data_IF_539738324980
#
_entry.id   IF_539738324980
#
_cell.length_a   1.000
_cell.length_b   1.000
_cell.length_c   1.000
_cell.angle_alpha   90.00
_cell.angle_beta   90.00
_cell.angle_gamma   90.00
#
_symmetry.space_group_name_H-M   'P 1'
#
loop_
_entity.id
_entity.type
_entity.pdbx_description
1 polymer ?
#
# COMPACT_ATOMS: atom_id res chain seq x y z
N UNK A 1 6.56 2.45 -11.65
CA UNK A 1 5.65 2.86 -11.38
C UNK A 1 4.87 4.07 -11.84
N UNK A 2 3.67 3.72 -12.97
CA UNK A 2 3.03 4.61 -12.99
C UNK A 2 1.60 4.88 -12.97
N UNK A 3 1.05 5.68 -13.19
CA UNK A 3 -0.49 5.61 -13.05
C UNK A 3 -1.31 4.58 -13.88
N UNK A 4 -0.66 4.12 -14.62
CA UNK A 4 -1.13 2.74 -15.57
C UNK A 4 -1.40 1.67 -14.75
N UNK A 5 0.07 1.13 -13.50
CA UNK A 5 0.50 0.33 -13.27
C UNK A 5 -0.84 -0.66 -12.51
N UNK A 6 -1.54 0.06 -11.99
CA UNK A 6 -3.18 -0.98 -11.24
C UNK A 6 -4.46 0.03 -12.18
N UNK A 7 -5.03 -0.83 -12.21
CA UNK A 7 -6.76 -0.82 -12.89
C UNK A 7 -7.76 -0.88 -12.02
N UNK A 8 -8.82 -0.44 -11.69
CA UNK A 8 -9.71 -0.57 -11.32
C UNK A 8 -10.31 -1.17 -12.20
N UNK A 9 -10.78 -2.04 -11.70
CA UNK A 9 -12.71 -3.41 -12.48
C UNK A 9 -13.76 -3.05 -11.37
N UNK A 10 -14.68 -3.91 -12.54
CA UNK A 10 -15.78 -3.73 -11.32
C UNK A 10 -15.74 -5.58 -11.64
N UNK A 11 -16.29 -6.69 -10.50
CA UNK A 11 -16.71 -7.71 -9.86
C UNK A 11 -18.06 -7.93 -10.61
N UNK A 12 -18.22 -8.71 -11.75
CA UNK A 12 -19.29 -8.65 -11.87
C UNK A 12 -20.71 -9.57 -11.37
N UNK A 13 -20.23 -10.22 -10.29
CA UNK A 13 -20.92 -10.83 -9.74
C UNK A 13 -21.30 -10.37 -8.12
N UNK A 14 -20.34 -9.67 -7.85
CA UNK A 14 -20.72 -8.72 -6.57
C UNK A 14 -21.40 -7.26 -6.69
N UNK A 15 -20.76 -7.10 -7.88
CA UNK A 15 -21.11 -5.17 -8.54
C UNK A 15 -20.00 -4.73 -7.90
N UNK A 16 -19.29 -5.08 -6.87
CA UNK A 16 -18.09 -4.35 -6.51
C UNK A 16 -16.99 -3.81 -6.83
N UNK A 17 -16.36 -2.68 -6.98
CA UNK A 17 -14.99 -2.45 -7.64
C UNK A 17 -13.84 -3.03 -6.82
N UNK A 18 -12.92 -3.43 -7.18
CA UNK A 18 -11.82 -4.16 -6.85
C UNK A 18 -9.83 -3.39 -7.89
N UNK A 19 -8.83 -3.30 -7.19
CA UNK A 19 -7.76 -2.79 -7.64
C UNK A 19 -7.12 -3.49 -7.88
N UNK A 20 -6.46 -4.03 -8.90
CA UNK A 20 -5.69 -4.86 -9.38
C UNK A 20 -4.13 -4.35 -9.81
N UNK A 21 -3.04 -5.23 -9.95
CA UNK A 21 -2.22 -4.52 -10.60
C UNK A 21 -2.01 -5.04 -12.03
N UNK A 22 -1.94 -3.72 -13.10
CA UNK A 22 -2.56 -4.14 -14.80
C UNK A 22 -0.87 -3.93 -15.63
N UNK A 23 -0.27 -4.12 -14.71
CA UNK A 23 1.63 -3.67 -15.50
C UNK A 23 2.49 -4.79 -14.12
N UNK A 24 3.58 -5.41 -15.17
CA UNK A 24 4.42 -6.76 -14.24
C UNK A 24 5.48 -5.14 -14.58
N UNK A 25 6.32 -4.89 -13.09
CA UNK A 25 7.41 -4.43 -13.37
C UNK A 25 8.99 -5.09 -13.44
N UNK A 26 9.33 -5.36 -14.53
CA UNK A 26 10.51 -5.54 -14.58
C UNK A 26 12.01 -4.80 -13.35
N UNK A 27 12.01 -6.00 -12.38
CA UNK A 27 13.30 -5.41 -11.33
C UNK A 27 14.59 -5.73 -11.94
N UNK A 28 15.62 -5.71 -11.93
CA UNK A 28 16.88 -6.06 -12.64
C UNK A 28 17.27 -7.22 -12.19
N UNK A 29 16.69 -8.14 -11.40
CA UNK A 29 16.57 -9.63 -11.39
C UNK A 29 15.64 -10.41 -12.06
N UNK A 30 14.15 -9.98 -12.24
CA UNK A 30 12.88 -10.34 -12.75
C UNK A 30 12.67 -9.80 -14.02
N UNK A 31 13.33 -10.66 -15.14
CA UNK A 31 12.89 -10.43 -16.96
C UNK A 31 11.37 -10.61 -16.94
N UNK A 32 10.63 -9.97 -17.44
CA UNK A 32 9.33 -9.22 -17.48
C UNK A 32 8.12 -10.25 -18.15
N UNK A 33 9.02 -11.62 -17.62
CA UNK A 33 8.32 -12.80 -18.87
C UNK A 33 8.99 -14.38 -18.02
N UNK A 34 8.37 -14.05 -16.61
CA UNK A 34 7.67 -14.94 -15.88
C UNK A 34 6.57 -15.31 -15.58
N UNK A 35 5.52 -16.23 -15.86
CA UNK A 35 4.26 -16.11 -14.92
C UNK A 35 4.28 -16.45 -13.38
N UNK A 36 4.84 -15.31 -12.52
CA UNK A 36 4.75 -15.06 -11.27
C UNK A 36 3.11 -14.57 -11.32
N UNK A 37 2.51 -14.75 -10.91
CA UNK A 37 1.03 -14.25 -10.68
C UNK A 37 1.29 -14.07 -9.86
N UNK A 38 1.98 -12.06 -9.68
CA UNK A 38 1.77 -11.43 -8.70
C UNK A 38 0.49 -10.71 -8.51
N UNK A 39 -0.66 -11.50 -8.47
CA UNK A 39 -2.03 -11.04 -8.02
C UNK A 39 -2.31 -9.91 -6.95
N UNK A 40 -1.85 -8.71 -7.08
CA UNK A 40 -2.26 -7.74 -5.89
C UNK A 40 -3.77 -7.58 -6.47
N UNK A 41 -4.22 -8.09 -5.26
CA UNK A 41 -6.21 -7.89 -5.40
C UNK A 41 -6.25 -7.05 -4.13
N UNK A 42 -6.55 -5.85 -4.97
CA UNK A 42 -7.22 -4.59 -3.21
C UNK A 42 -9.25 -4.77 -3.63
N UNK A 43 -9.69 -5.09 -2.46
CA UNK A 43 -11.21 -5.14 -2.71
C UNK A 43 -11.53 -4.57 -2.40
N UNK A 44 -12.97 -3.67 -2.66
CA UNK A 44 -13.94 -2.81 -2.11
C UNK A 44 -14.60 -3.00 -0.81
N UNK A 45 -14.44 -2.75 0.04
CA UNK A 45 -15.07 -3.14 1.49
C UNK A 45 -16.59 -2.32 1.94
N UNK A 46 -17.44 -3.26 2.17
CA UNK A 46 -19.07 -2.62 2.81
C UNK A 46 -18.53 -1.41 3.38
N UNK A 47 -17.96 -1.56 4.16
CA UNK A 47 -17.78 -0.26 4.63
C UNK A 47 -17.04 0.55 4.11
N UNK A 48 -17.38 1.58 3.87
CA UNK A 48 -17.26 2.91 3.22
C UNK A 48 -15.82 4.10 3.39
N UNK A 49 -16.36 3.60 5.15
CA UNK A 49 -14.89 4.61 5.47
C UNK A 49 -13.20 4.12 5.49
N UNK A 50 -13.32 2.99 5.50
CA UNK A 50 -11.55 2.81 5.62
C UNK A 50 -12.03 1.83 4.01
N UNK A 51 -12.51 1.76 3.25
CA UNK A 51 -12.59 1.30 2.10
C UNK A 51 -10.93 1.19 1.19
N UNK A 52 -10.20 0.35 1.05
CA UNK A 52 -8.80 0.51 0.34
C UNK A 52 -9.75 1.38 -1.00
N UNK A 53 -9.90 0.93 -2.13
CA UNK A 53 -10.62 1.05 -3.16
C UNK A 53 -11.14 2.15 -3.40
N UNK A 54 -11.57 3.09 -2.81
CA UNK A 54 -12.17 4.08 -2.34
C UNK A 54 -10.76 5.46 -1.86
N UNK A 55 -9.87 5.06 -1.36
CA UNK A 55 -9.03 6.04 -0.85
C UNK A 55 -7.98 5.89 -2.30
N UNK A 56 -7.87 4.67 -2.77
CA UNK A 56 -7.24 4.58 -4.12
C UNK A 56 -7.93 5.44 -5.14
N UNK A 57 -8.90 5.42 -5.49
CA UNK A 57 -9.65 6.33 -6.50
C UNK A 57 -9.68 7.57 -6.27
N UNK A 58 -9.95 8.13 -4.69
CA UNK A 58 -9.76 9.10 -4.48
C UNK A 58 -8.21 10.17 -4.76
N UNK A 59 -7.62 8.94 -4.34
CA UNK A 59 -5.64 9.52 -4.24
C UNK A 59 -5.73 9.65 -5.97
N UNK A 60 -5.54 8.84 -6.97
CA UNK A 60 -5.75 8.67 -8.59
C UNK A 60 -6.47 10.05 -8.80
N UNK A 61 -7.62 10.72 -8.71
CA UNK A 61 -8.33 12.08 -8.60
C UNK A 61 -7.69 12.84 -8.05
N UNK A 62 -7.15 13.07 -7.06
CA UNK A 62 -5.96 14.22 -7.21
C UNK A 62 -5.05 14.39 -7.46
N UNK A 63 -4.28 13.13 -8.33
CA UNK A 63 -2.73 13.34 -9.19
C UNK A 63 -2.57 14.62 -10.07
N UNK A 64 -1.63 14.65 -10.36
CA UNK A 64 -1.41 16.14 -11.57
C UNK A 64 -1.86 15.31 -12.76
N UNK A 65 -2.12 15.93 -13.54
CA UNK A 65 -2.95 15.32 -14.32
C UNK A 65 -1.57 15.07 -15.62
N UNK A 66 -0.88 15.73 -15.66
CA UNK A 66 0.39 16.25 -16.98
C UNK A 66 2.14 15.04 -16.62
N UNK A 67 1.57 14.19 -15.48
CA UNK A 67 2.30 13.64 -14.99
C UNK A 67 2.21 12.17 -14.53
N UNK A 68 2.82 11.03 -15.90
CA UNK A 68 2.64 9.56 -15.44
C UNK A 68 2.65 9.37 -14.18
N UNK A 69 3.76 9.18 -13.35
CA UNK A 69 3.89 8.87 -12.35
C UNK A 69 2.86 8.99 -11.11
N UNK A 70 2.66 7.79 -10.40
CA UNK A 70 2.21 7.42 -9.27
C UNK A 70 2.01 7.94 -8.18
N UNK A 71 3.68 7.84 -7.89
CA UNK A 71 4.26 8.70 -6.70
C UNK A 71 4.67 10.06 -7.25
N UNK A 72 4.01 11.15 -6.75
CA UNK A 72 3.98 12.10 -6.63
C UNK A 72 4.13 13.46 -5.74
N UNK A 73 5.06 14.23 -5.26
CA UNK A 73 5.22 14.98 -4.68
C UNK A 73 3.94 16.20 -3.92
N UNK A 74 3.33 16.09 -2.80
CA UNK A 74 2.73 16.89 -2.56
C UNK A 74 2.54 18.48 -2.78
N UNK A 75 1.84 19.21 -2.52
CA UNK A 75 1.92 20.49 -2.74
C UNK A 75 1.08 21.21 -0.99
N UNK A 76 2.56 21.48 -0.41
CA UNK A 76 2.82 21.83 0.64
C UNK A 76 1.80 23.18 1.03
N UNK A 77 1.67 24.34 0.11
CA UNK A 77 1.26 25.11 0.88
C UNK A 77 -0.16 25.24 0.31
N UNK A 78 -1.26 23.94 0.07
CA UNK A 78 -2.53 24.34 -0.14
C UNK A 78 -3.03 23.07 0.95
N UNK A 79 -3.84 23.56 1.93
CA UNK A 79 -5.11 22.88 2.30
C UNK A 79 -6.02 22.86 1.06
N UNK A 80 -5.79 21.63 0.58
CA UNK A 80 -6.96 21.32 -0.61
C UNK A 80 -8.41 22.30 -0.03
N UNK A 81 -8.59 23.32 -0.88
CA UNK A 81 -9.53 24.23 -0.31
C UNK A 81 -11.08 23.26 -1.30
N UNK A 82 -12.33 23.50 -0.81
CA UNK A 82 -13.43 22.61 -1.02
C UNK A 82 -13.60 23.17 -2.87
N UNK A 83 -13.46 22.14 -3.56
CA UNK A 83 -13.38 22.06 -4.96
C UNK A 83 -12.17 21.89 -5.57
N UNK A 84 -10.76 21.78 -5.18
CA UNK A 84 -9.86 21.80 -5.53
C UNK A 84 -9.32 20.42 -5.63
N UNK A 85 -9.21 19.84 -6.98
CA UNK A 85 -9.18 18.46 -7.63
C UNK A 85 -7.68 17.89 -8.03
N UNK A 86 -6.63 18.81 -7.48
CA UNK A 86 -5.64 18.23 -8.04
C UNK A 86 -4.73 18.60 -6.96
N UNK A 87 -3.85 17.58 -6.01
CA UNK A 87 -3.34 17.82 -4.71
C UNK A 87 -1.60 17.78 -4.86
N UNK A 88 -1.39 16.96 -5.99
CA UNK A 88 0.59 16.81 -6.24
C UNK A 88 0.29 17.68 -7.26
N UNK A 89 1.49 17.98 -7.17
CA UNK A 89 2.30 18.36 -8.32
C UNK A 89 3.27 16.64 -9.11
N UNK A 90 4.14 17.56 -10.24
CA UNK A 90 4.58 16.33 -10.99
C UNK A 90 5.60 15.91 -11.22
N UNK A 91 6.25 16.27 -9.66
CA UNK A 91 7.28 15.86 -9.50
C UNK A 91 7.02 14.56 -8.62
N UNK A 92 8.52 13.97 -9.06
CA UNK A 92 8.31 12.15 -7.85
C UNK A 92 8.39 12.81 -6.19
N UNK A 93 7.73 12.36 -5.53
CA UNK A 93 8.05 11.47 -4.37
C UNK A 93 9.60 11.73 -4.21
N UNK A 94 10.23 11.34 -3.13
CA UNK A 94 11.69 11.55 -3.14
C UNK A 94 11.48 10.14 -2.01
N UNK A 95 12.86 9.63 -1.57
CA UNK A 95 12.79 8.29 -0.86
C UNK A 95 12.68 8.92 0.68
N UNK A 96 13.60 9.91 0.68
CA UNK A 96 13.53 10.16 2.33
C UNK A 96 12.33 10.65 2.96
N UNK A 97 11.28 11.44 1.89
CA UNK A 97 9.39 11.63 2.17
C UNK A 97 8.94 10.75 2.39
N UNK A 98 9.02 9.21 1.55
CA UNK A 98 8.25 8.12 1.53
C UNK A 98 8.69 7.39 3.22
N UNK A 99 9.84 7.33 3.48
CA UNK A 99 10.89 6.54 4.46
C UNK A 99 10.18 6.92 5.43
N UNK A 100 10.49 8.26 5.71
CA UNK A 100 9.55 9.16 6.81
C UNK A 100 8.14 9.23 6.98
N UNK A 101 7.50 8.65 6.09
CA UNK A 101 5.95 8.93 5.87
C UNK A 101 5.11 8.39 7.31
N UNK A 102 5.15 7.34 7.64
CA UNK A 102 4.44 6.64 8.54
C UNK A 102 4.58 7.40 9.81
N UNK A 103 5.75 8.06 10.14
CA UNK A 103 6.67 8.38 11.48
C UNK A 103 6.20 10.05 11.26
N UNK A 104 6.38 10.87 10.39
CA UNK A 104 5.24 12.07 10.16
C UNK A 104 3.91 12.23 10.34
N UNK A 105 3.18 11.27 10.01
CA UNK A 105 1.41 10.97 10.11
C UNK A 105 1.21 10.88 11.44
N UNK A 106 2.04 9.74 12.15
CA UNK A 106 2.14 9.30 13.56
C UNK A 106 2.00 10.62 14.48
N UNK A 107 3.47 11.35 14.50
CA UNK A 107 3.23 12.18 14.86
C UNK A 107 2.12 13.76 14.73
N UNK A 108 1.94 13.69 13.61
CA UNK A 108 0.70 14.62 13.10
C UNK A 108 -0.65 14.23 13.57
N UNK A 109 -0.98 12.91 14.01
CA UNK A 109 -1.79 12.43 14.66
C UNK A 109 -2.10 12.32 16.29
N UNK A 110 -0.66 12.72 16.81
CA UNK A 110 -0.72 11.75 18.15
C UNK A 110 -0.28 10.90 18.65
N UNK A 111 0.41 10.04 17.80
CA UNK A 111 1.04 8.59 17.90
C UNK A 111 2.30 8.95 18.07
N UNK A 112 3.12 10.15 18.23
CA UNK A 112 4.54 9.64 18.34
C UNK A 112 5.34 9.07 19.21
N UNK A 113 4.62 9.14 20.21
CA UNK A 113 5.03 8.23 21.46
C UNK A 113 4.93 6.77 21.27
N UNK A 114 4.51 5.93 20.24
CA UNK A 114 4.39 4.76 19.67
C UNK A 114 5.36 4.39 18.43
N UNK A 115 6.09 5.26 18.15
CA UNK A 115 6.90 4.75 17.48
C UNK A 115 6.90 4.15 16.25
N UNK A 116 5.84 4.58 15.49
CA UNK A 116 5.10 3.61 14.19
C UNK A 116 6.04 4.26 12.87
N UNK A 117 6.58 2.96 12.28
CA UNK A 117 6.95 3.66 10.89
C UNK A 117 6.83 2.92 9.79
N UNK A 118 6.53 2.73 8.77
CA UNK A 118 6.38 2.21 7.80
C UNK A 118 6.81 0.98 7.86
N UNK A 119 7.59 0.34 8.76
CA UNK A 119 8.21 -1.03 8.96
C UNK A 119 7.14 -1.60 9.75
N UNK A 120 6.35 -0.83 10.88
CA UNK A 120 5.04 -1.15 12.04
C UNK A 120 4.42 -1.56 10.66
N UNK A 121 3.70 -0.83 9.23
CA UNK A 121 2.80 -1.69 8.49
C UNK A 121 2.95 -2.82 8.04
N UNK A 122 4.58 -2.85 7.23
CA UNK A 122 4.70 -4.39 7.25
C UNK A 122 4.85 -5.51 8.30
N UNK A 123 5.03 -5.30 9.38
CA UNK A 123 4.94 -6.46 10.42
C UNK A 123 3.33 -6.43 10.71
N UNK A 124 2.96 -5.19 10.62
CA UNK A 124 1.14 -5.26 11.24
C UNK A 124 0.39 -6.56 9.76
N UNK A 125 0.69 -6.38 8.12
CA UNK A 125 0.28 -7.05 7.58
C UNK A 125 0.58 -8.63 7.69
N UNK A 126 2.25 -9.29 7.74
CA UNK A 126 3.07 -10.54 7.95
C UNK A 126 2.05 -10.90 9.55
N UNK A 127 1.71 -10.19 10.45
CA UNK A 127 1.11 -11.12 11.77
C UNK A 127 -0.01 -10.99 11.43
N UNK A 128 -0.64 -10.57 10.37
CA UNK A 128 -2.31 -10.71 10.38
C UNK A 128 -2.51 -11.61 9.32
N UNK A 129 -1.92 -11.78 8.19
CA UNK A 129 -1.24 -12.85 7.43
C UNK A 129 -1.28 -14.71 8.11
N UNK A 130 -0.15 -14.43 9.22
CA UNK A 130 -0.10 -15.33 9.52
C UNK A 130 -1.22 -15.89 11.06
N UNK A 131 -1.66 -15.17 11.50
CA UNK A 131 -2.92 -15.18 12.18
C UNK A 131 -4.25 -15.81 11.40
N UNK A 132 -4.18 -15.63 10.30
CA UNK A 132 -5.10 -16.23 9.03
C UNK A 132 -4.56 -17.60 8.32
N UNK A 133 -3.31 -17.99 9.11
CA UNK A 133 -3.04 -19.45 9.12
C UNK A 133 -2.08 -19.25 7.17
N UNK A 134 -2.07 -18.04 6.77
CA UNK A 134 -1.00 -18.47 5.36
C UNK A 134 0.30 -18.88 5.29
N UNK A 135 0.45 -19.58 4.81
CA UNK A 135 2.11 -20.39 4.81
C UNK A 135 2.91 -19.52 4.59
N UNK A 136 4.40 -19.51 4.90
CA UNK A 136 5.54 -18.84 4.99
C UNK A 136 5.99 -18.32 3.47
N UNK A 137 5.61 -19.71 2.67
CA UNK A 137 5.58 -18.98 1.19
C UNK A 137 4.80 -18.19 0.27
N UNK A 138 3.71 -17.83 0.64
CA UNK A 138 2.71 -17.39 0.37
C UNK A 138 3.26 -15.84 0.96
N UNK A 139 3.26 -15.87 2.29
CA UNK A 139 3.78 -14.61 2.78
C UNK A 139 4.77 -13.69 2.23
N UNK A 140 5.97 -14.90 1.77
CA UNK A 140 6.81 -13.82 1.64
C UNK A 140 7.19 -13.88 0.05
N UNK A 141 5.86 -14.13 -1.02
CA UNK A 141 5.65 -13.90 -2.15
C UNK A 141 5.02 -12.50 -2.17
N UNK A 142 4.12 -11.82 -1.23
CA UNK A 142 3.78 -10.67 -1.23
C UNK A 142 4.35 -10.16 -0.27
N UNK A 143 5.78 -10.02 0.54
CA UNK A 143 6.33 -9.18 1.25
C UNK A 143 7.52 -9.02 1.10
N UNK A 144 8.32 -9.72 -0.01
CA UNK A 144 9.48 -9.96 -0.83
C UNK A 144 10.63 -10.15 0.19
N UNK A 145 10.40 -10.79 1.50
CA UNK A 145 11.60 -11.53 2.35
C UNK A 145 11.93 -12.60 1.53
N UNK A 146 13.01 -12.95 2.00
CA UNK A 146 13.85 -14.42 1.37
C UNK A 146 14.10 -15.52 1.43
N UNK A 147 13.68 -15.57 3.07
CA UNK A 147 13.57 -16.54 4.07
C UNK A 147 12.66 -16.21 5.34
N UNK A 148 11.82 -17.39 5.21
CA UNK A 148 11.25 -17.99 6.19
C UNK A 148 11.54 -17.40 7.92
N UNK A 149 12.55 -17.62 8.31
CA UNK A 149 13.47 -17.07 9.44
C UNK A 149 13.18 -15.84 9.96
N UNK A 150 13.35 -14.99 8.36
CA UNK A 150 12.73 -13.43 8.82
C UNK A 150 11.24 -13.33 9.39
N UNK A 151 10.48 -14.08 9.06
CA UNK A 151 9.55 -14.10 9.41
C UNK A 151 8.63 -14.32 10.30
N UNK A 152 9.75 -15.38 11.08
CA UNK A 152 9.74 -15.70 12.69
C UNK A 152 9.40 -14.55 14.06
N UNK A 153 10.41 -13.96 13.31
CA UNK A 153 9.89 -12.64 14.56
C UNK A 153 8.87 -11.98 14.79
N UNK A 154 8.29 -12.31 13.56
CA UNK A 154 6.72 -11.36 13.57
C UNK A 154 5.74 -12.72 14.32
N UNK A 155 6.01 -13.98 15.03
CA UNK A 155 5.48 -14.84 15.62
C UNK A 155 5.02 -14.64 16.50
N UNK A 156 5.72 -13.40 17.15
CA UNK A 156 5.93 -12.67 18.79
C UNK A 156 4.37 -12.90 19.26
N UNK A 157 3.99 -13.44 19.72
CA UNK A 157 2.49 -13.72 20.34
C UNK A 157 2.15 -12.61 21.35
N UNK A 158 1.22 -11.72 21.13
CA UNK A 158 0.60 -10.40 22.31
C UNK A 158 0.86 -11.24 23.36
N UNK A 159 0.75 -10.01 24.82
CA UNK A 159 1.13 -10.62 26.18
C UNK A 159 -0.28 -11.36 26.41
N UNK A 160 -1.24 -10.67 25.58
CA UNK A 160 -2.48 -11.14 26.16
C UNK A 160 -3.18 -12.67 25.33
N UNK A 161 -2.23 -13.22 24.57
CA UNK A 161 -2.35 -14.48 23.85
C UNK A 161 -1.44 -15.24 24.44
N UNK A 162 -0.59 -15.26 25.49
CA UNK A 162 0.14 -15.89 26.20
C UNK A 162 -0.52 -16.71 27.21
N UNK A 163 -1.33 -18.51 26.97
CA UNK A 163 -1.82 -19.11 27.67
C UNK A 163 -0.73 -19.21 29.13
#
# INVERSE_FOLDING_TARGET
MTKSTFAVKLDEKTAMKYVIRAEDEATKNHKANKNDIVTGYMPSMVDKKYCPVRSFIMYTEALHPTSEKLGQTPKFNLFPTDGQKVWYGPGNVGHNLLDSFMSKLATSCGFAQKGYTNHSLRASGITTLKRKNYNDKQIMSITGHRSSASLAVYQKVASDEKL
#
